data_IF_711222423532
#
_entry.id   IF_711222423532
#
_cell.length_a   1.000
_cell.length_b   1.000
_cell.length_c   1.000
_cell.angle_alpha   90.00
_cell.angle_beta   90.00
_cell.angle_gamma   90.00
#
_symmetry.space_group_name_H-M   'P 1'
#
loop_
_entity.id
_entity.type
_entity.pdbx_description
1 polymer ?
#
# COMPACT_ATOMS: atom_id res chain seq x y z
N UNK A 1 5.55 6.06 -32.06
CA UNK A 1 4.96 6.65 -30.59
C UNK A 1 5.43 5.56 -29.58
N UNK A 2 6.08 5.17 -28.35
CA UNK A 2 6.29 4.06 -28.04
C UNK A 2 5.27 4.07 -27.00
N UNK A 3 4.06 3.31 -26.90
CA UNK A 3 2.65 4.00 -26.04
C UNK A 3 3.17 3.71 -24.64
N UNK A 4 3.85 4.28 -23.77
CA UNK A 4 3.96 4.18 -22.18
C UNK A 4 3.03 3.49 -21.74
N UNK A 5 3.23 2.25 -21.65
CA UNK A 5 1.69 1.63 -20.82
C UNK A 5 2.07 2.17 -19.47
N UNK A 6 0.74 2.97 -19.03
CA UNK A 6 0.57 3.71 -17.97
C UNK A 6 0.84 2.72 -16.95
N UNK A 7 2.25 2.08 -16.16
CA UNK A 7 2.20 1.47 -15.23
C UNK A 7 1.79 1.89 -13.76
N UNK A 8 1.43 3.53 -13.67
CA UNK A 8 1.55 4.13 -12.20
C UNK A 8 -0.24 4.04 -11.96
N UNK A 9 -0.76 3.02 -11.27
CA UNK A 9 -1.82 3.18 -11.03
C UNK A 9 -2.31 3.54 -9.69
N UNK A 10 -3.20 4.05 -8.63
CA UNK A 10 -3.26 4.70 -7.47
C UNK A 10 -2.83 3.47 -6.27
N UNK A 11 -3.20 2.17 -6.72
CA UNK A 11 -2.41 0.66 -5.69
C UNK A 11 -1.34 0.70 -5.82
N UNK A 12 -0.38 1.09 -6.82
CA UNK A 12 1.01 0.70 -7.18
C UNK A 12 1.47 2.21 -6.87
N UNK A 13 0.84 3.64 -6.81
CA UNK A 13 1.49 4.58 -6.54
C UNK A 13 1.36 4.43 -4.93
N UNK A 14 0.25 3.96 -4.24
CA UNK A 14 0.14 4.01 -2.61
C UNK A 14 1.13 2.75 -1.97
N UNK A 15 1.23 1.38 -2.74
CA UNK A 15 2.18 0.52 -2.26
C UNK A 15 3.68 1.21 -2.23
N UNK A 16 3.90 2.00 -2.96
CA UNK A 16 5.41 2.55 -3.28
C UNK A 16 5.41 3.38 -2.31
N UNK A 17 4.38 4.21 -2.17
CA UNK A 17 4.45 5.54 -0.75
C UNK A 17 4.47 4.42 0.52
N UNK A 18 3.82 3.88 0.41
CA UNK A 18 4.11 3.20 2.06
C UNK A 18 4.85 2.88 2.42
N UNK A 19 5.98 1.74 1.49
CA UNK A 19 7.28 0.86 1.33
C UNK A 19 8.12 2.31 1.81
N UNK A 20 8.34 2.57 0.98
CA UNK A 20 9.32 3.80 0.78
C UNK A 20 9.11 4.70 2.29
N UNK A 21 8.11 5.22 2.74
CA UNK A 21 7.55 5.58 4.09
C UNK A 21 8.39 4.98 5.07
N UNK A 22 7.77 3.51 5.43
CA UNK A 22 7.93 2.39 6.41
C UNK A 22 8.91 2.52 6.15
N UNK A 23 10.18 2.26 5.58
CA UNK A 23 11.61 1.79 5.50
C UNK A 23 12.42 3.17 5.79
N UNK A 24 12.10 4.31 5.38
CA UNK A 24 12.61 5.18 6.00
C UNK A 24 12.14 5.75 7.30
N UNK A 25 11.26 5.82 7.87
CA UNK A 25 10.85 5.92 9.16
C UNK A 25 11.27 4.69 9.92
N UNK A 26 11.85 3.76 9.74
CA UNK A 26 12.34 2.25 10.32
C UNK A 26 13.87 2.65 10.71
N UNK A 27 14.40 3.36 9.51
CA UNK A 27 16.10 3.45 9.35
C UNK A 27 16.07 4.82 10.58
N UNK A 28 15.06 5.73 10.16
CA UNK A 28 15.33 7.01 10.74
C UNK A 28 15.45 6.82 12.72
N UNK A 29 14.34 6.17 12.72
CA UNK A 29 13.80 6.13 14.04
C UNK A 29 13.62 4.83 14.51
N UNK A 30 14.67 4.12 14.43
CA UNK A 30 14.86 3.00 14.49
C UNK A 30 14.96 2.30 15.98
N UNK A 31 15.98 3.40 16.95
CA UNK A 31 15.98 3.08 18.44
C UNK A 31 14.59 3.61 19.37
N UNK A 32 13.70 4.11 18.72
CA UNK A 32 12.26 4.51 19.24
C UNK A 32 11.22 3.58 18.44
N UNK A 33 11.43 2.93 17.43
CA UNK A 33 10.41 1.68 17.51
C UNK A 33 10.70 0.83 17.67
N UNK A 34 12.08 0.37 17.99
CA UNK A 34 12.79 -0.76 18.74
C UNK A 34 13.04 -0.95 20.17
N UNK A 35 12.20 0.03 21.18
CA UNK A 35 12.56 0.40 22.28
C UNK A 35 11.10 -0.50 22.70
N UNK A 36 11.22 -1.07 23.81
CA UNK A 36 10.32 -1.37 25.29
C UNK A 36 10.62 -3.01 23.87
N UNK A 37 9.10 -3.06 24.08
CA UNK A 37 9.01 -4.83 23.33
C UNK A 37 8.92 -5.18 21.76
N UNK A 38 8.87 -3.78 20.99
CA UNK A 38 9.93 -3.51 19.83
C UNK A 38 8.62 -3.46 18.97
N UNK A 39 7.17 -3.67 19.49
CA UNK A 39 6.07 -2.91 18.80
C UNK A 39 5.78 -1.91 17.35
N UNK A 40 6.61 -0.64 17.58
CA UNK A 40 6.66 0.07 16.17
C UNK A 40 7.93 -0.42 15.48
N UNK A 41 8.69 -1.76 15.38
CA UNK A 41 9.31 -2.13 14.40
C UNK A 41 8.17 -3.45 13.53
N UNK A 42 7.53 -4.30 14.85
CA UNK A 42 6.37 -5.02 13.86
C UNK A 42 5.05 -4.16 13.12
N UNK A 43 4.78 -3.20 13.71
CA UNK A 43 4.02 -2.10 13.19
C UNK A 43 4.46 -1.86 11.61
N UNK A 44 6.15 -1.06 11.16
CA UNK A 44 6.55 -0.96 10.41
C UNK A 44 6.61 -2.38 9.20
N UNK A 45 6.57 -3.38 9.84
CA UNK A 45 6.45 -4.78 9.22
C UNK A 45 5.06 -5.09 8.63
N UNK A 46 4.31 -4.46 9.47
CA UNK A 46 3.00 -4.69 8.72
C UNK A 46 2.55 -3.66 7.95
N UNK A 47 3.04 -2.70 8.08
CA UNK A 47 2.71 -1.62 6.72
C UNK A 47 3.95 -1.78 5.40
N UNK A 48 4.96 -2.48 5.41
CA UNK A 48 5.66 -2.78 4.51
C UNK A 48 4.84 -4.29 4.07
N UNK A 49 4.24 -4.66 4.65
CA UNK A 49 3.58 -5.99 3.98
C UNK A 49 2.37 -5.56 3.26
N UNK A 50 2.01 -4.48 4.12
CA UNK A 50 0.39 -3.63 3.40
C UNK A 50 0.92 -3.08 2.14
N UNK A 51 1.90 -2.23 1.96
CA UNK A 51 2.61 -1.70 0.75
C UNK A 51 2.73 -3.04 -0.23
N UNK A 52 3.01 -4.39 -0.24
CA UNK A 52 3.74 -5.24 -0.97
C UNK A 52 2.60 -5.83 -1.67
N UNK A 53 1.83 -6.49 -0.67
CA UNK A 53 -0.10 -6.82 -1.16
C UNK A 53 -0.01 -5.32 -2.49
N UNK A 54 -0.62 -4.01 -2.04
CA UNK A 54 -1.23 -3.32 -2.67
C UNK A 54 -0.13 -3.01 -4.32
N UNK A 55 1.23 -3.52 -3.97
CA UNK A 55 2.30 -3.59 -5.15
C UNK A 55 1.71 -4.92 -5.87
N UNK A 56 1.51 -6.32 -5.82
CA UNK A 56 1.08 -7.22 -5.87
C UNK A 56 -0.33 -7.26 -6.90
N UNK A 57 -1.31 -6.38 -6.08
CA UNK A 57 -2.60 -6.38 -6.28
C UNK A 57 -3.10 -5.29 -7.60
N UNK A 58 -1.81 -4.36 -7.69
CA UNK A 58 -1.88 -3.34 -8.68
C UNK A 58 -1.62 -4.35 -9.94
N UNK A 59 -0.05 -5.05 -10.09
CA UNK A 59 0.07 -5.77 -10.65
C UNK A 59 -0.85 -6.73 -10.98
N UNK A 60 -1.26 -7.35 -10.61
CA UNK A 60 -2.44 -8.67 -11.17
C UNK A 60 -3.69 -7.87 -11.29
N UNK A 61 -4.16 -7.07 -11.23
CA UNK A 61 -5.07 -6.26 -11.77
C UNK A 61 -4.92 -6.15 -13.50
N UNK A 62 -3.56 -5.31 -13.31
CA UNK A 62 -3.14 -4.78 -14.72
C UNK A 62 -2.57 -5.89 -15.76
N UNK A 63 -2.49 -7.37 -15.18
CA UNK A 63 -2.76 -8.35 -16.14
C UNK A 63 -3.84 -8.71 -16.69
N UNK A 64 -5.02 -8.58 -15.81
CA UNK A 64 -6.21 -9.02 -16.22
C UNK A 64 -7.07 -8.10 -16.95
N UNK A 65 -6.79 -7.18 -16.75
CA UNK A 65 -7.38 -5.56 -17.30
C UNK A 65 -6.27 -5.10 -18.24
N UNK A 66 -7.02 -4.57 -19.62
CA UNK A 66 -6.23 -3.62 -20.60
C UNK A 66 -6.24 -2.69 -20.54
N UNK A 67 -7.66 -1.99 -19.94
CA UNK A 67 -8.51 -0.72 -19.90
C UNK A 67 -7.73 0.05 -18.53
N UNK A 68 -6.96 0.81 -18.94
CA UNK A 68 -6.99 2.09 -17.94
C UNK A 68 -7.61 2.54 -16.95
N UNK A 69 -8.93 3.09 -17.59
CA UNK A 69 -9.95 3.61 -16.97
C UNK A 69 -10.51 2.42 -15.78
N UNK A 70 -11.10 1.55 -16.47
CA UNK A 70 -11.31 0.33 -15.91
C UNK A 70 -10.42 -0.03 -14.80
N UNK A 71 -9.06 -0.08 -14.56
CA UNK A 71 -7.82 -0.20 -13.40
C UNK A 71 -8.28 0.68 -12.65
N UNK A 72 -8.25 1.87 -12.60
CA UNK A 72 -8.26 2.91 -12.03
C UNK A 72 -9.39 2.97 -11.08
N UNK A 73 -10.91 2.42 -11.76
CA UNK A 73 -12.15 2.27 -11.04
C UNK A 73 -11.85 1.14 -9.93
N UNK A 74 -11.64 0.03 -10.01
CA UNK A 74 -11.50 -1.20 -9.57
C UNK A 74 -10.45 -0.83 -8.36
N UNK A 75 -9.32 -0.60 -8.70
CA UNK A 75 -8.26 -0.04 -7.67
C UNK A 75 -8.61 1.14 -6.75
N UNK A 76 -9.83 1.83 -7.10
CA UNK A 76 -10.03 3.02 -6.23
C UNK A 76 -11.36 1.99 -5.02
N UNK A 77 -12.02 1.30 -6.02
CA UNK A 77 -12.99 0.39 -5.43
C UNK A 77 -12.44 -0.54 -3.97
N UNK A 78 -11.20 -1.15 -4.50
CA UNK A 78 -10.52 -2.03 -3.29
C UNK A 78 -9.93 -0.98 -2.40
N UNK A 79 -9.14 -0.13 -2.60
CA UNK A 79 -8.86 1.05 -1.72
C UNK A 79 -10.10 1.47 -1.03
N UNK A 80 -10.76 2.07 -1.26
CA UNK A 80 -12.16 2.67 -0.48
C UNK A 80 -12.54 0.97 0.46
N UNK A 81 -12.88 0.07 -0.27
CA UNK A 81 -13.07 -1.11 1.00
C UNK A 81 -12.13 -1.84 2.14
N UNK A 82 -11.20 -1.42 1.83
CA UNK A 82 -10.29 -1.74 2.59
C UNK A 82 -9.97 -0.49 3.75
N UNK A 83 -10.05 0.80 3.73
CA UNK A 83 -9.81 1.75 4.29
C UNK A 83 -11.47 1.89 5.12
N UNK A 84 -12.52 1.25 4.50
CA UNK A 84 -13.81 1.08 5.33
C UNK A 84 -13.59 0.17 6.22
N UNK A 85 -13.00 -0.96 6.46
CA UNK A 85 -12.86 -2.44 6.42
C UNK A 85 -11.76 -1.74 8.02
N UNK A 86 -10.89 -0.58 7.74
CA UNK A 86 -9.82 -0.23 8.78
C UNK A 86 -10.71 0.68 9.74
N UNK A 87 -11.45 1.52 9.32
CA UNK A 87 -12.22 2.34 9.99
C UNK A 87 -13.43 1.35 10.96
N UNK A 88 -13.79 0.57 10.43
CA UNK A 88 -14.94 -0.31 11.11
C UNK A 88 -14.53 -0.79 12.26
N UNK A 89 -13.62 -1.69 11.68
CA UNK A 89 -12.57 -2.56 12.97
C UNK A 89 -11.46 -2.38 13.64
N UNK A 90 -11.14 -0.79 14.16
CA UNK A 90 -10.05 -0.59 14.26
C UNK A 90 -10.90 0.20 16.08
N UNK A 91 -12.54 0.13 15.97
CA UNK A 91 -12.78 0.52 17.05
C UNK A 91 -12.49 2.43 17.59
N UNK A 92 -11.95 3.17 16.61
CA UNK A 92 -11.15 4.78 17.17
C UNK A 92 -12.76 5.21 16.59
N UNK A 93 -14.02 4.99 17.02
CA UNK A 93 -15.00 6.02 17.14
C UNK A 93 -15.94 5.13 19.08
#
# INVERSE_FOLDING_TARGET
>A
MIKVKQYLTPLIIMGWITMIGALINLFINWAELSYAEGWGVVGMIGIILYGSIALTLGLLIRLITKNLKLRILIELILIALAASYIVFYSGRF
#
